data_IF_232873579826
#
_entry.id   IF_232873579826
#
_cell.length_a   1.000
_cell.length_b   1.000
_cell.length_c   1.000
_cell.angle_alpha   90.00
_cell.angle_beta   90.00
_cell.angle_gamma   90.00
#
_symmetry.space_group_name_H-M   'P 1'
#
loop_
_entity.id
_entity.type
_entity.pdbx_description
1 polymer ?
#
# COMPACT_ATOMS: atom_id res chain seq x y z
N UNK A 1 -44.49 -22.19 -33.93
CA UNK A 1 -43.32 -23.35 -33.98
C UNK A 1 -43.38 -24.19 -32.41
N UNK A 2 -44.14 -24.92 -32.34
CA UNK A 2 -43.96 -25.73 -31.01
C UNK A 2 -43.24 -27.18 -31.30
N UNK A 3 -41.75 -26.86 -30.26
CA UNK A 3 -40.90 -28.23 -30.35
C UNK A 3 -41.63 -29.47 -30.25
N UNK A 4 -40.82 -30.30 -30.97
CA UNK A 4 -41.24 -31.96 -30.76
C UNK A 4 -40.02 -32.73 -29.94
N UNK A 5 -40.93 -33.45 -29.04
CA UNK A 5 -40.62 -34.53 -27.74
C UNK A 5 -39.13 -34.25 -27.79
N UNK A 6 -38.56 -34.70 -29.43
CA UNK A 6 -36.79 -35.27 -29.34
C UNK A 6 -35.99 -33.90 -29.23
N UNK A 7 -36.61 -32.82 -30.03
CA UNK A 7 -35.95 -31.38 -29.82
C UNK A 7 -35.98 -30.90 -28.55
N UNK A 8 -36.81 -31.12 -27.65
CA UNK A 8 -36.69 -30.80 -26.64
C UNK A 8 -35.47 -31.50 -25.43
N UNK A 9 -35.69 -32.82 -25.58
CA UNK A 9 -34.59 -33.47 -25.18
C UNK A 9 -33.32 -33.06 -25.21
N UNK A 10 -32.87 -33.27 -26.90
CA UNK A 10 -31.83 -32.25 -27.41
C UNK A 10 -31.44 -31.12 -26.76
N UNK A 11 -32.24 -30.18 -26.56
CA UNK A 11 -32.31 -28.72 -25.93
C UNK A 11 -31.89 -29.00 -24.51
N UNK A 12 -32.41 -29.62 -23.65
CA UNK A 12 -32.09 -29.83 -22.50
C UNK A 12 -30.53 -30.51 -22.10
N UNK A 13 -30.57 -31.27 -23.25
CA UNK A 13 -28.97 -32.06 -22.92
C UNK A 13 -28.03 -30.91 -23.17
N UNK A 14 -28.37 -30.22 -24.19
CA UNK A 14 -27.22 -29.28 -25.05
C UNK A 14 -27.47 -28.19 -23.48
N UNK A 15 -28.49 -27.31 -22.95
CA UNK A 15 -28.11 -26.62 -21.72
C UNK A 15 -27.49 -27.16 -20.57
N UNK A 16 -27.93 -28.71 -20.27
CA UNK A 16 -27.01 -29.24 -19.29
C UNK A 16 -25.41 -29.20 -19.72
N UNK A 17 -24.84 -29.40 -20.27
CA UNK A 17 -23.86 -29.10 -21.15
C UNK A 17 -23.25 -28.26 -20.96
N UNK A 18 -23.59 -26.75 -21.68
CA UNK A 18 -23.07 -25.31 -21.25
C UNK A 18 -23.55 -25.25 -19.73
N UNK A 19 -24.35 -25.48 -18.70
CA UNK A 19 -24.25 -25.40 -17.91
C UNK A 19 -23.01 -25.71 -17.00
N UNK A 20 -22.55 -27.17 -17.33
CA UNK A 20 -21.38 -27.76 -16.77
C UNK A 20 -20.30 -26.47 -17.51
N UNK A 21 -20.41 -26.61 -18.87
CA UNK A 21 -19.14 -25.28 -19.40
C UNK A 21 -19.13 -24.69 -18.53
N UNK A 22 -19.89 -23.84 -18.55
CA UNK A 22 -20.10 -22.49 -17.43
C UNK A 22 -18.99 -22.83 -15.77
N UNK A 23 -19.69 -23.44 -15.33
CA UNK A 23 -19.21 -24.04 -13.84
C UNK A 23 -17.67 -24.43 -14.08
N UNK A 24 -17.27 -25.01 -14.84
CA UNK A 24 -16.12 -25.21 -15.26
C UNK A 24 -15.39 -23.79 -15.28
N UNK A 25 -15.77 -23.17 -16.17
CA UNK A 25 -15.07 -21.93 -16.90
C UNK A 25 -14.87 -20.59 -15.17
N UNK A 26 -15.99 -20.87 -14.26
CA UNK A 26 -15.99 -20.28 -12.89
C UNK A 26 -15.25 -20.61 -12.38
N UNK A 27 -14.87 -21.93 -12.21
CA UNK A 27 -13.60 -22.39 -10.91
C UNK A 27 -12.58 -22.15 -11.97
N UNK A 28 -12.52 -22.42 -13.22
CA UNK A 28 -10.80 -21.62 -13.62
C UNK A 28 -10.70 -20.44 -13.60
N UNK A 29 -11.42 -19.10 -14.00
CA UNK A 29 -11.74 -17.84 -13.18
C UNK A 29 -11.70 -17.72 -11.80
N UNK A 30 -12.00 -18.30 -10.65
CA UNK A 30 -11.62 -18.07 -9.42
C UNK A 30 -10.18 -18.58 -9.68
N UNK A 31 -9.72 -20.02 -9.58
CA UNK A 31 -8.54 -20.12 -9.34
C UNK A 31 -7.35 -19.28 -10.03
N UNK A 32 -7.66 -18.80 -10.79
CA UNK A 32 -7.03 -17.68 -11.55
C UNK A 32 -6.97 -16.27 -11.27
N UNK A 33 -7.95 -15.90 -10.45
CA UNK A 33 -7.91 -14.96 -9.73
C UNK A 33 -7.46 -14.90 -8.31
N UNK A 34 -7.34 -16.23 -7.59
CA UNK A 34 -6.93 -16.52 -6.34
C UNK A 34 -5.06 -16.13 -6.43
N UNK A 35 -4.48 -16.91 -7.24
CA UNK A 35 -3.25 -17.09 -8.11
C UNK A 35 -2.75 -15.78 -8.02
N UNK A 36 -3.87 -14.64 -9.01
CA UNK A 36 -3.17 -13.36 -9.33
C UNK A 36 -3.38 -12.34 -7.40
N UNK A 37 -4.22 -12.69 -6.76
CA UNK A 37 -3.95 -12.08 -5.72
C UNK A 37 -2.99 -12.46 -4.40
N UNK A 38 -2.29 -13.93 -4.80
CA UNK A 38 -1.06 -14.17 -4.24
C UNK A 38 0.08 -13.28 -4.57
N UNK A 39 -0.07 -13.24 -6.23
CA UNK A 39 1.34 -13.01 -6.85
C UNK A 39 1.28 -11.47 -6.41
N UNK A 40 0.08 -10.49 -6.21
CA UNK A 40 0.04 -9.09 -5.88
C UNK A 40 0.24 -8.88 -4.19
N UNK A 41 0.29 -9.88 -3.59
CA UNK A 41 1.08 -9.81 -2.04
C UNK A 41 2.33 -10.05 -1.88
N UNK A 42 2.35 -10.89 -3.06
CA UNK A 42 4.00 -11.33 -3.22
C UNK A 42 4.93 -10.01 -3.86
N UNK A 43 4.16 -9.41 -4.41
CA UNK A 43 4.77 -8.69 -4.86
C UNK A 43 4.98 -6.83 -4.21
N UNK A 44 4.22 -6.76 -3.23
CA UNK A 44 3.93 -6.00 -2.20
C UNK A 44 5.11 -6.25 -1.28
N UNK A 45 5.20 -7.21 -1.01
CA UNK A 45 6.27 -7.63 0.12
C UNK A 45 7.29 -7.16 -0.16
N UNK A 46 7.85 -7.74 -1.24
CA UNK A 46 9.10 -7.38 -2.36
C UNK A 46 9.22 -5.97 -2.27
N UNK A 47 8.71 -5.44 -2.48
CA UNK A 47 8.35 -3.66 -2.80
C UNK A 47 8.56 -2.62 -1.21
N UNK A 48 8.06 -3.35 -0.17
CA UNK A 48 8.08 -2.85 0.60
C UNK A 48 9.25 -2.67 1.41
N UNK A 49 9.85 -4.05 1.15
CA UNK A 49 11.39 -4.34 1.13
C UNK A 49 12.16 -3.66 0.58
N UNK A 50 12.26 -3.73 -0.58
CA UNK A 50 13.27 -2.69 -1.54
C UNK A 50 12.90 -1.18 -0.50
N UNK A 51 11.44 -0.70 -0.73
CA UNK A 51 11.55 0.82 -0.14
C UNK A 51 12.33 0.97 1.19
N UNK A 52 11.95 0.01 2.17
CA UNK A 52 12.93 0.18 3.09
C UNK A 52 14.83 -0.23 3.24
N UNK A 53 14.92 -0.98 2.53
CA UNK A 53 16.14 -0.82 2.10
C UNK A 53 16.87 0.08 1.50
N UNK A 54 15.83 0.60 0.46
CA UNK A 54 16.60 2.24 0.01
C UNK A 54 16.49 3.15 0.71
N UNK A 55 15.88 3.41 1.83
CA UNK A 55 15.81 4.12 2.85
C UNK A 55 16.54 4.01 3.35
N UNK A 56 17.25 2.35 3.89
CA UNK A 56 18.13 2.48 5.01
C UNK A 56 19.51 2.90 4.29
N UNK A 57 19.96 2.97 2.89
CA UNK A 57 21.13 2.99 1.73
C UNK A 57 21.05 4.59 1.44
N UNK A 58 19.60 5.87 2.13
CA UNK A 58 19.42 6.90 2.00
C UNK A 58 20.35 7.73 2.30
N UNK A 59 21.26 8.72 2.14
CA UNK A 59 22.38 9.41 2.87
C UNK A 59 21.43 9.87 4.41
N UNK A 60 20.29 10.45 4.56
CA UNK A 60 19.27 10.56 5.56
C UNK A 60 19.37 10.02 6.45
N UNK A 61 19.76 8.92 7.02
CA UNK A 61 19.22 7.92 7.67
C UNK A 61 20.86 7.73 8.51
N UNK A 62 21.89 8.17 7.59
CA UNK A 62 23.42 7.72 8.17
C UNK A 62 23.80 9.07 8.96
N UNK A 63 23.14 10.19 8.84
CA UNK A 63 23.28 11.02 9.39
C UNK A 63 23.20 10.73 11.00
N UNK A 64 24.18 11.33 11.94
CA UNK A 64 24.41 11.34 13.02
C UNK A 64 23.33 11.72 13.77
N UNK A 65 22.63 11.84 15.17
CA UNK A 65 21.69 12.19 15.47
C UNK A 65 21.67 13.61 15.90
N UNK A 66 22.76 14.27 15.88
CA UNK A 66 22.96 15.00 16.07
C UNK A 66 22.89 16.01 14.92
N UNK A 67 23.25 16.06 13.72
CA UNK A 67 23.11 16.47 12.74
C UNK A 67 21.95 16.47 12.20
N UNK A 68 20.75 15.10 12.44
CA UNK A 68 19.27 15.28 12.07
C UNK A 68 18.70 16.31 12.86
N UNK A 69 18.53 16.39 14.07
CA UNK A 69 17.82 17.54 15.49
C UNK A 69 18.67 18.59 14.83
N UNK A 70 19.77 18.95 14.47
CA UNK A 70 19.92 20.25 14.00
C UNK A 70 19.19 20.51 12.68
N UNK A 71 19.08 19.71 11.81
CA UNK A 71 17.77 19.97 10.35
C UNK A 71 17.07 20.11 10.89
N UNK A 72 16.18 19.33 12.25
CA UNK A 72 14.69 19.25 12.22
C UNK A 72 14.39 20.70 12.75
N UNK A 73 15.37 20.66 13.80
CA UNK A 73 14.97 22.29 14.38
C UNK A 73 14.99 23.43 13.52
N UNK A 74 16.06 23.53 12.62
CA UNK A 74 16.33 24.70 11.81
C UNK A 74 14.74 24.86 10.99
N UNK A 75 14.30 23.47 10.14
CA UNK A 75 13.29 23.05 9.93
C UNK A 75 11.57 23.79 10.15
N UNK A 76 11.82 23.62 11.86
CA UNK A 76 10.84 23.48 12.28
C UNK A 76 10.66 25.27 12.97
N UNK A 77 12.14 25.58 12.95
CA UNK A 77 12.32 26.78 13.66
C UNK A 77 11.72 28.21 12.50
N UNK A 78 11.96 27.79 11.51
CA UNK A 78 11.48 28.13 10.17
C UNK A 78 10.14 28.62 10.00
N UNK A 79 9.56 27.35 9.74
CA UNK A 79 8.16 27.25 10.16
C UNK A 79 7.68 28.06 11.09
N UNK A 80 7.89 27.81 12.13
CA UNK A 80 7.31 28.46 13.34
C UNK A 80 7.22 30.25 13.29
N UNK A 81 8.31 30.74 12.74
CA UNK A 81 9.06 32.09 12.38
C UNK A 81 7.66 32.71 11.64
N UNK A 82 7.25 32.12 10.47
CA UNK A 82 5.79 32.20 9.72
C UNK A 82 4.97 31.85 10.55
N UNK A 83 4.57 31.13 11.40
CA UNK A 83 3.31 31.14 12.28
C UNK A 83 3.11 30.05 13.81
N UNK A 84 3.29 31.15 14.50
CA UNK A 84 3.28 30.91 16.03
C UNK A 84 2.01 29.85 16.35
N UNK A 85 2.11 28.78 16.24
CA UNK A 85 1.65 27.78 16.53
C UNK A 85 1.89 26.35 16.53
N UNK A 86 1.81 25.81 18.24
CA UNK A 86 2.33 24.73 18.54
C UNK A 86 2.01 23.57 17.81
N UNK A 87 0.59 23.55 17.22
CA UNK A 87 -0.22 22.71 16.81
C UNK A 87 0.40 21.93 15.61
N UNK A 88 0.77 23.66 15.17
CA UNK A 88 1.73 23.39 13.53
C UNK A 88 2.36 22.66 13.46
N UNK A 89 3.55 22.78 14.59
CA UNK A 89 5.03 21.82 14.73
C UNK A 89 4.75 20.55 14.29
N UNK A 90 3.78 20.06 15.30
CA UNK A 90 3.40 18.41 15.12
C UNK A 90 3.05 17.91 14.08
N UNK A 91 2.65 18.71 13.12
CA UNK A 91 2.40 18.26 11.69
C UNK A 91 3.17 18.61 10.78
N UNK A 92 4.16 19.20 11.02
CA UNK A 92 5.29 19.65 10.09
C UNK A 92 5.88 18.68 9.87
N UNK A 93 5.36 18.64 7.92
CA UNK A 93 6.23 17.56 7.17
C UNK A 93 7.28 17.19 7.40
N UNK A 94 8.44 18.22 7.91
CA UNK A 94 10.03 17.39 8.64
C UNK A 94 9.62 15.94 9.47
N UNK A 95 8.50 15.97 10.20
CA UNK A 95 7.98 14.95 11.00
C UNK A 95 7.62 13.61 10.56
N UNK A 96 7.36 13.55 9.22
CA UNK A 96 6.75 12.99 8.54
C UNK A 96 7.49 11.78 7.86
N UNK A 97 8.98 11.90 7.86
CA UNK A 97 10.10 11.77 7.15
C UNK A 97 9.58 10.03 7.50
N UNK A 98 10.62 9.82 9.01
CA UNK A 98 10.75 8.19 9.58
C UNK A 98 10.48 8.68 10.76
N UNK A 99 10.64 7.22 11.58
CA UNK A 99 10.09 7.17 12.72
C UNK A 99 10.79 8.07 13.72
N UNK A 100 12.30 7.94 13.41
CA UNK A 100 13.68 8.31 13.69
C UNK A 100 13.64 9.93 13.63
N UNK A 101 12.94 10.35 12.71
CA UNK A 101 12.86 11.77 12.66
C UNK A 101 11.76 12.27 13.52
N UNK A 102 10.54 11.78 13.85
CA UNK A 102 9.98 11.85 14.53
C UNK A 102 10.46 11.97 16.01
N UNK A 103 10.88 10.93 16.56
CA UNK A 103 11.44 10.90 17.79
C UNK A 103 12.37 12.07 17.97
N UNK A 104 12.85 12.30 17.15
CA UNK A 104 14.50 13.12 17.54
C UNK A 104 13.89 14.92 17.71
N UNK A 105 12.80 14.93 16.72
CA UNK A 105 11.89 15.94 16.50
C UNK A 105 11.01 16.42 18.16
N UNK A 106 10.06 15.36 18.27
CA UNK A 106 9.44 15.40 19.76
C UNK A 106 10.71 15.34 21.01
N UNK A 107 11.73 14.83 20.76
CA UNK A 107 12.45 15.28 21.64
C UNK A 107 13.27 16.22 21.89
N UNK A 108 13.17 17.02 20.92
CA UNK A 108 14.16 18.32 20.88
C UNK A 108 12.90 19.12 21.16
N UNK A 109 11.91 18.72 21.46
CA UNK A 109 10.94 19.80 21.51
C UNK A 109 11.32 21.20 22.53
N UNK A 110 11.51 20.94 23.69
CA UNK A 110 11.95 21.93 24.63
C UNK A 110 13.06 22.90 24.15
N UNK A 111 13.48 22.75 22.56
CA UNK A 111 14.47 23.48 22.25
C UNK A 111 13.88 24.44 21.24
N UNK A 112 12.96 24.50 20.94
CA UNK A 112 12.07 25.52 19.95
C UNK A 112 10.70 26.22 20.59
#
# INVERSE_FOLDING_TARGET
HVPSQLERLELERNIASDTASLDAYDNAILHVRQSLQRLHAERKVIEDSLYSKRAMLGPIRRLPSEILTMIISLAIFDAFFCQADSTCIIQHPVLRVCHRWRDLGIAAAPLW
#
